data_IF_324282318293
#
_entry.id   IF_324282318293
#
_cell.length_a   1.000
_cell.length_b   1.000
_cell.length_c   1.000
_cell.angle_alpha   90.00
_cell.angle_beta   90.00
_cell.angle_gamma   90.00
#
_symmetry.space_group_name_H-M   'P 1'
#
loop_
_entity.id
_entity.type
_entity.pdbx_description
1 polymer ?
#
# COMPACT_ATOMS: atom_id res chain seq x y z
N UNK A 1 -18.47 8.75 2.62
CA UNK A 1 -19.33 8.19 1.56
C UNK A 1 -17.77 7.48 1.39
N UNK A 2 -18.04 5.83 1.66
CA UNK A 2 -16.90 4.91 1.01
C UNK A 2 -16.68 5.09 -0.49
N UNK A 3 -15.57 5.02 -1.29
CA UNK A 3 -15.22 5.48 -2.57
C UNK A 3 -15.80 3.78 -3.11
N UNK A 4 -16.53 3.44 -4.14
CA UNK A 4 -16.53 2.27 -4.58
C UNK A 4 -15.67 1.62 -5.19
N UNK A 5 -14.99 0.57 -5.07
CA UNK A 5 -13.38 0.77 -5.85
C UNK A 5 -13.74 -1.46 -5.70
N UNK A 6 -13.19 -1.88 -7.14
CA UNK A 6 -13.48 -2.94 -7.43
C UNK A 6 -11.89 -3.41 -8.49
N UNK A 7 -11.60 -4.70 -7.57
CA UNK A 7 -10.49 -5.39 -8.90
C UNK A 7 -11.21 -6.28 -9.53
N UNK A 8 -9.72 -6.70 -10.47
CA UNK A 8 -10.19 -7.81 -11.42
C UNK A 8 -9.36 -9.22 -11.88
N UNK A 9 -9.49 -9.88 -12.36
CA UNK A 9 -8.51 -10.71 -12.75
C UNK A 9 -7.11 -9.65 -13.49
N UNK A 10 -7.28 -8.96 -14.03
CA UNK A 10 -5.90 -8.35 -14.36
C UNK A 10 -4.81 -7.82 -13.17
N UNK A 11 -6.01 -6.93 -12.34
CA UNK A 11 -5.28 -7.38 -11.12
C UNK A 11 -4.82 -8.22 -10.36
N UNK A 12 -5.36 -9.34 -10.25
CA UNK A 12 -4.66 -9.83 -9.17
C UNK A 12 -3.20 -10.80 -10.18
N UNK A 13 -3.36 -10.58 -11.66
CA UNK A 13 -2.05 -11.09 -12.38
C UNK A 13 -1.12 -10.03 -12.52
N UNK A 14 -1.64 -8.79 -11.83
CA UNK A 14 -0.30 -7.77 -11.53
C UNK A 14 0.11 -8.56 -10.04
N UNK A 15 -0.86 -8.47 -9.40
CA UNK A 15 -0.26 -8.81 -7.49
C UNK A 15 0.47 -9.79 -8.09
N UNK A 16 0.43 -11.11 -8.59
CA UNK A 16 0.71 -12.54 -8.82
C UNK A 16 2.13 -12.40 -9.57
N UNK A 17 2.23 -11.24 -9.77
CA UNK A 17 3.12 -10.77 -11.28
C UNK A 17 4.44 -10.45 -10.67
N UNK A 18 4.57 -10.23 -9.30
CA UNK A 18 5.45 -9.69 -8.50
C UNK A 18 5.83 -7.91 -8.38
N UNK A 19 6.71 -7.86 -7.89
CA UNK A 19 7.21 -6.57 -7.48
C UNK A 19 6.81 -5.38 -8.67
N UNK A 20 7.61 -5.62 -9.86
CA UNK A 20 7.60 -4.89 -10.95
C UNK A 20 6.34 -4.25 -11.50
N UNK A 21 5.59 -5.38 -11.82
CA UNK A 21 3.97 -4.66 -11.87
C UNK A 21 3.21 -3.82 -11.23
N UNK A 22 3.59 -4.43 -9.70
CA UNK A 22 2.80 -3.77 -8.49
C UNK A 22 3.65 -1.95 -8.45
N UNK A 23 4.74 -2.28 -8.91
CA UNK A 23 5.01 -0.57 -8.65
C UNK A 23 4.60 0.22 -9.83
N UNK A 24 4.49 -0.54 -10.90
CA UNK A 24 4.68 0.31 -12.28
C UNK A 24 2.81 1.18 -12.18
N UNK A 25 2.10 0.19 -11.51
CA UNK A 25 1.03 0.68 -11.20
C UNK A 25 0.47 1.40 -9.99
N UNK A 26 1.22 1.36 -9.11
CA UNK A 26 1.23 2.00 -7.87
C UNK A 26 2.00 3.66 -7.68
N UNK A 27 2.92 3.59 -9.11
CA UNK A 27 3.67 4.75 -9.34
C UNK A 27 3.17 5.55 -10.91
N UNK A 28 1.97 4.77 -11.35
CA UNK A 28 1.08 5.60 -12.23
C UNK A 28 0.35 7.15 -11.90
N UNK A 29 -0.08 7.82 -12.72
CA UNK A 29 -1.28 8.54 -12.51
C UNK A 29 -2.36 8.31 -12.42
N UNK A 30 -2.91 7.22 -12.98
CA UNK A 30 -4.19 6.50 -12.15
C UNK A 30 -4.32 6.24 -11.25
N UNK A 31 -5.50 6.75 -10.00
CA UNK A 31 -6.15 6.99 -9.27
C UNK A 31 -6.98 5.67 -8.80
N UNK A 32 -7.58 5.20 -10.06
CA UNK A 32 -8.90 4.42 -9.70
C UNK A 32 -8.11 3.25 -10.22
N UNK A 33 -7.12 2.94 -10.81
CA UNK A 33 -6.03 1.55 -11.00
C UNK A 33 -5.32 1.37 -9.89
N UNK A 34 -4.72 2.37 -9.15
CA UNK A 34 -4.17 2.59 -7.82
C UNK A 34 -5.11 1.67 -7.03
N UNK A 35 -6.42 2.66 -6.50
CA UNK A 35 -7.48 2.07 -5.84
C UNK A 35 -7.74 0.35 -6.02
N UNK A 36 -8.16 -0.12 -7.21
CA UNK A 36 -8.34 -0.95 -7.22
C UNK A 36 -7.30 -2.06 -7.04
N UNK A 37 -5.61 -2.07 -7.36
CA UNK A 37 -4.49 -3.11 -7.14
C UNK A 37 -4.36 -2.70 -5.81
N UNK A 38 -4.78 -1.56 -4.75
CA UNK A 38 -4.47 -1.91 -3.52
C UNK A 38 -5.94 -2.51 -2.89
N UNK A 39 -7.13 -2.82 -2.97
CA UNK A 39 -8.00 -3.30 -2.54
C UNK A 39 -7.53 -5.03 -3.15
N UNK A 40 -6.98 -5.06 -4.11
CA UNK A 40 -6.65 -6.64 -4.87
C UNK A 40 -5.54 -6.76 -3.33
N UNK A 41 -4.20 -6.29 -3.32
CA UNK A 41 -3.18 -6.56 -2.53
C UNK A 41 -4.05 -6.94 -1.03
N UNK A 42 -4.86 -6.10 -0.52
CA UNK A 42 -6.03 -6.36 0.75
C UNK A 42 -6.38 -8.12 0.87
N UNK A 43 -7.04 -8.33 -0.44
CA UNK A 43 -7.15 -9.08 0.21
C UNK A 43 -6.01 -10.64 -0.32
N UNK A 44 -4.79 -10.60 -1.02
CA UNK A 44 -3.62 -10.67 -0.51
C UNK A 44 -2.78 -11.36 0.43
N UNK A 45 -3.35 -10.50 1.58
CA UNK A 45 -2.37 -9.74 2.37
C UNK A 45 -2.84 -10.52 3.65
N UNK A 46 -4.40 -10.15 3.53
CA UNK A 46 -5.24 -10.65 4.77
C UNK A 46 -5.26 -12.21 5.11
N UNK A 47 -5.01 -12.46 5.92
CA UNK A 47 -5.00 -13.84 6.33
C UNK A 47 -5.84 -14.51 6.75
N UNK A 48 -7.51 -13.71 6.69
CA UNK A 48 -8.51 -14.63 6.30
C UNK A 48 -8.82 -15.24 5.22
N UNK A 49 -8.38 -14.90 4.49
CA UNK A 49 -8.08 -15.43 2.97
C UNK A 49 -7.32 -16.59 2.46
N UNK A 50 -6.02 -16.73 3.53
CA UNK A 50 -4.92 -17.68 3.48
C UNK A 50 -4.43 -17.88 2.24
N UNK A 51 -4.14 -16.56 1.37
CA UNK A 51 -3.46 -16.55 0.20
C UNK A 51 -1.99 -16.76 0.52
N UNK A 52 -1.02 -16.93 -0.16
CA UNK A 52 0.12 -16.46 -0.42
C UNK A 52 0.79 -15.29 -1.48
N UNK A 53 1.28 -14.08 -0.94
CA UNK A 53 1.81 -13.49 -1.56
C UNK A 53 3.49 -13.69 -1.75
N UNK A 54 4.48 -13.54 -2.96
CA UNK A 54 6.11 -13.86 -2.82
C UNK A 54 6.19 -12.46 -2.83
N UNK A 55 6.87 -12.26 -2.29
CA UNK A 55 7.50 -11.02 -1.94
C UNK A 55 7.13 -10.40 -0.91
N UNK A 56 6.29 -10.10 -0.41
CA UNK A 56 5.66 -9.44 0.62
C UNK A 56 6.10 -8.51 1.40
N UNK A 57 7.76 -8.95 1.72
CA UNK A 57 8.39 -7.74 2.63
C UNK A 57 8.95 -6.60 1.54
N UNK A 58 9.78 -6.89 0.31
CA UNK A 58 9.07 -6.01 -1.49
C UNK A 58 8.10 -5.25 -1.41
N UNK A 59 7.02 -5.39 -0.79
CA UNK A 59 5.51 -4.76 -1.27
C UNK A 59 5.31 -4.01 -0.48
N UNK A 60 5.66 -4.07 1.17
CA UNK A 60 5.82 -3.32 2.39
C UNK A 60 6.66 -2.61 1.84
N UNK A 61 7.53 -2.87 2.17
CA UNK A 61 8.97 -1.33 1.54
C UNK A 61 8.55 -0.81 0.51
N UNK A 62 7.56 -1.12 -0.90
CA UNK A 62 7.31 -0.16 -1.74
C UNK A 62 6.09 0.68 -1.35
N UNK A 63 4.94 0.33 -0.69
CA UNK A 63 3.96 1.05 0.24
C UNK A 63 4.24 1.97 0.66
N UNK A 64 5.26 1.95 1.97
CA UNK A 64 6.28 2.62 2.70
C UNK A 64 6.95 3.71 1.63
N UNK A 65 7.55 3.73 1.25
CA UNK A 65 8.28 4.73 -0.15
C UNK A 65 7.52 5.48 -0.71
N UNK A 66 5.96 4.58 -0.96
CA UNK A 66 5.06 5.64 -1.57
C UNK A 66 3.76 6.52 -0.78
N UNK A 67 3.84 5.65 0.42
CA UNK A 67 2.97 6.82 1.25
C UNK A 67 3.63 8.18 1.76
N UNK A 68 4.95 8.31 1.55
CA UNK A 68 6.00 9.10 1.38
C UNK A 68 5.70 10.25 0.29
N UNK A 69 5.79 9.79 -1.16
CA UNK A 69 5.11 10.50 -2.24
C UNK A 69 4.30 10.66 -3.03
N UNK A 70 2.88 9.86 -2.04
CA UNK A 70 1.49 10.00 -2.93
C UNK A 70 0.99 11.21 -3.06
N UNK A 71 0.23 11.88 -3.56
CA UNK A 71 -0.56 13.37 -3.17
C UNK A 71 -1.30 13.02 -2.77
N UNK A 72 -2.45 11.79 -3.64
CA UNK A 72 -3.78 11.37 -3.47
C UNK A 72 -4.03 11.11 -2.09
N UNK A 73 -4.71 11.53 -1.23
CA UNK A 73 -5.06 11.16 0.49
C UNK A 73 -6.07 10.13 0.62
N UNK A 74 -6.65 10.13 -1.01
CA UNK A 74 -7.59 8.60 -0.56
C UNK A 74 -6.18 7.22 -0.59
N UNK A 75 -5.48 7.04 -1.88
CA UNK A 75 -4.46 6.44 -2.54
C UNK A 75 -3.54 6.22 -0.92
N UNK A 76 -2.98 7.22 -0.07
CA UNK A 76 -2.67 7.34 1.36
C UNK A 76 -3.27 6.76 1.95
N UNK A 77 -4.81 6.73 2.29
CA UNK A 77 -5.55 6.39 3.32
C UNK A 77 -5.41 4.91 3.15
N UNK A 78 -5.71 4.22 2.12
CA UNK A 78 -5.19 3.00 1.30
C UNK A 78 -4.37 1.97 2.33
N UNK A 79 -2.64 2.74 1.39
CA UNK A 79 -1.70 2.46 1.88
C UNK A 79 -1.65 2.71 3.32
N UNK A 80 -1.95 3.59 4.07
CA UNK A 80 -2.00 3.55 5.68
C UNK A 80 -2.83 2.43 6.30
N UNK A 81 -3.80 2.20 6.06
CA UNK A 81 -4.80 1.00 6.01
C UNK A 81 -3.90 -0.69 6.04
N UNK A 82 -3.04 -0.55 4.83
CA UNK A 82 -2.78 -2.03 4.29
C UNK A 82 -1.29 -2.56 5.37
N UNK A 83 -0.54 -0.75 5.59
CA UNK A 83 0.52 -0.83 6.23
C UNK A 83 0.09 -0.99 7.73
N UNK A 84 -0.43 -0.18 8.70
CA UNK A 84 -1.67 -0.68 9.56
C UNK A 84 -2.24 -2.15 10.13
N UNK A 85 -2.86 -2.96 9.19
CA UNK A 85 -3.69 -4.13 9.39
C UNK A 85 -2.23 -5.01 9.24
N UNK A 86 -0.86 -5.25 8.17
CA UNK A 86 -0.33 -6.35 7.86
C UNK A 86 0.70 -6.32 7.96
N UNK A 87 1.54 -5.01 8.10
CA UNK A 87 3.11 -4.65 8.07
C UNK A 87 3.24 -4.59 9.52
N UNK A 88 4.21 -5.60 9.55
CA UNK A 88 5.41 -5.48 10.88
C UNK A 88 6.38 -4.84 11.18
N UNK A 89 6.94 -4.56 9.86
CA UNK A 89 8.60 -4.15 9.83
C UNK A 89 8.26 -2.21 8.97
N UNK A 90 8.51 -1.76 9.81
CA UNK A 90 8.40 0.34 9.34
C UNK A 90 9.66 0.69 9.36
N UNK A 91 10.58 -0.81 9.18
CA UNK A 91 12.50 0.50 9.36
C UNK A 91 12.47 1.84 7.69
N UNK A 92 11.71 1.03 6.34
CA UNK A 92 11.53 1.98 5.47
C UNK A 92 11.25 3.47 5.94
N UNK A 93 9.91 3.46 6.81
CA UNK A 93 9.21 4.62 6.89
C UNK A 93 10.45 5.71 8.38
N UNK A 94 11.14 4.78 9.45
CA UNK A 94 11.78 5.29 10.44
C UNK A 94 12.75 6.01 9.54
N UNK A 95 13.43 5.32 8.51
CA UNK A 95 14.67 6.02 8.51
C UNK A 95 13.98 7.20 7.59
N UNK A 96 12.94 7.22 6.73
CA UNK A 96 12.93 8.67 5.92
C UNK A 96 11.45 9.32 6.60
N UNK A 97 11.44 9.48 7.87
CA UNK A 97 10.17 10.25 8.62
C UNK A 97 10.66 11.47 8.71
N UNK A 98 11.46 12.28 8.44
CA UNK A 98 11.90 13.41 8.13
C UNK A 98 11.48 14.37 6.84
N UNK A 99 10.92 13.23 5.90
CA UNK A 99 10.32 13.73 4.85
C UNK A 99 8.67 13.64 4.59
N UNK A 100 8.16 12.49 5.93
CA UNK A 100 6.89 12.87 6.05
C UNK A 100 6.40 14.49 6.75
N UNK A 101 5.67 15.31 6.33
CA UNK A 101 4.90 16.56 6.64
C UNK A 101 3.90 16.35 6.57
N UNK A 102 3.02 17.84 7.54
CA UNK A 102 2.10 17.88 7.59
C UNK A 102 1.30 17.01 7.62
N UNK A 103 -0.07 16.79 7.16
CA UNK A 103 -1.52 15.95 7.41
C UNK A 103 -0.46 14.63 7.63
N UNK A 104 0.18 14.14 7.35
CA UNK A 104 1.04 12.65 7.08
C UNK A 104 1.66 12.11 8.52
N UNK A 105 1.74 12.88 8.78
CA UNK A 105 2.78 12.95 10.24
C UNK A 105 2.02 11.74 11.13
N UNK A 106 0.67 12.40 11.70
CA UNK A 106 -0.16 11.85 12.18
C UNK A 106 -0.53 10.36 12.52
N UNK A 107 -0.70 9.91 11.42
CA UNK A 107 -0.74 8.27 10.67
C UNK A 107 0.47 7.82 10.45
N UNK A 108 2.08 8.29 9.71
CA UNK A 108 3.33 7.85 10.44
C UNK A 108 3.43 7.32 11.32
N UNK A 109 3.47 8.59 12.50
CA UNK A 109 4.08 8.05 13.69
C UNK A 109 2.66 7.01 14.71
N UNK A 110 1.82 7.05 14.18
CA UNK A 110 0.56 5.69 15.09
C UNK A 110 1.44 4.81 14.85
N UNK A 111 1.75 4.10 12.72
CA UNK A 111 2.10 2.95 12.52
C UNK A 111 3.50 2.55 12.91
N UNK A 112 4.25 3.49 13.75
CA UNK A 112 5.87 3.61 13.86
C UNK A 112 5.58 3.30 15.92
N UNK A 113 5.05 4.40 16.13
CA UNK A 113 5.04 3.93 17.56
C UNK A 113 3.65 3.52 18.78
N UNK A 114 3.22 2.43 17.70
CA UNK A 114 2.55 1.63 18.12
C UNK A 114 2.75 0.22 18.82
#
# INVERSE_FOLDING_TARGET
MTRAVFYDNSHRRIAEGGIEGIAAVLRGDDEAEKASLLLCLDYYLDPYYGCTLAHESEIFALLQELLLSERSQAIRGDILQLLGDYCGDFSVLRSRICEASGELLPGIKRLIEG
#
